data_IF_272958438865
#
_entry.id   IF_272958438865
#
_cell.length_a   1.000
_cell.length_b   1.000
_cell.length_c   1.000
_cell.angle_alpha   90.00
_cell.angle_beta   90.00
_cell.angle_gamma   90.00
#
_symmetry.space_group_name_H-M   'P 1'
#
loop_
_entity.id
_entity.type
_entity.pdbx_description
1 polymer ?
#
# COMPACT_ATOMS: atom_id res chain seq x y z
N UNK A 1 -5.91 23.22 -5.47
CA UNK A 1 -6.25 22.81 -3.80
C UNK A 1 -7.57 22.88 -3.56
N UNK A 2 -8.53 21.87 -4.11
CA UNK A 2 -9.98 21.40 -3.60
C UNK A 2 -9.56 20.93 -1.84
N UNK A 3 -11.41 20.97 -1.18
CA UNK A 3 -11.09 20.77 -0.06
C UNK A 3 -10.90 18.58 -0.18
N UNK A 4 -11.21 18.17 -1.43
CA UNK A 4 -11.07 17.03 -1.34
C UNK A 4 -9.72 16.46 -1.65
N UNK A 5 -8.74 17.33 -2.21
CA UNK A 5 -7.53 16.95 -2.51
C UNK A 5 -6.60 16.92 -1.12
N UNK A 6 -7.05 17.79 -0.18
CA UNK A 6 -6.89 18.07 1.29
C UNK A 6 -6.96 16.97 2.37
N UNK A 7 -8.42 16.37 1.90
CA UNK A 7 -8.71 14.79 2.88
C UNK A 7 -7.63 13.66 2.15
N UNK A 8 -7.81 13.64 0.98
CA UNK A 8 -7.04 12.78 -0.28
C UNK A 8 -5.50 12.31 0.80
N UNK A 9 -4.77 14.20 1.04
CA UNK A 9 -3.46 14.20 1.31
C UNK A 9 -3.44 13.45 2.94
N UNK A 10 -4.04 14.47 3.74
CA UNK A 10 -4.41 13.47 5.28
C UNK A 10 -4.40 12.66 5.39
N UNK A 11 -5.44 11.65 4.75
CA UNK A 11 -5.49 9.76 4.77
C UNK A 11 -4.62 9.28 4.59
N UNK A 12 -3.81 9.83 3.35
CA UNK A 12 -3.03 9.16 2.90
C UNK A 12 -1.87 9.28 3.69
N UNK A 13 -1.17 10.63 4.94
CA UNK A 13 -0.27 10.50 6.07
C UNK A 13 -0.93 9.57 6.72
N UNK A 14 -2.36 9.84 7.37
CA UNK A 14 -2.32 9.15 8.21
C UNK A 14 -2.80 7.20 7.69
N UNK A 15 -3.14 7.14 7.06
CA UNK A 15 -2.70 5.49 6.35
C UNK A 15 -1.03 5.17 6.51
N UNK A 16 -0.14 5.86 6.22
CA UNK A 16 1.17 5.68 6.26
C UNK A 16 1.46 5.41 7.94
N UNK A 17 0.84 6.23 8.53
CA UNK A 17 1.50 6.13 10.14
C UNK A 17 0.89 5.18 10.79
N UNK A 18 0.04 4.74 10.47
CA UNK A 18 -0.91 3.58 10.86
C UNK A 18 0.14 2.29 10.67
N UNK A 19 0.40 2.11 9.28
CA UNK A 19 0.89 1.12 8.49
C UNK A 19 2.76 1.50 9.68
N UNK A 20 3.12 2.08 9.72
CA UNK A 20 4.71 2.23 10.19
C UNK A 20 4.61 1.80 11.46
N UNK A 21 3.00 2.49 12.38
CA UNK A 21 2.59 2.33 13.76
C UNK A 21 2.97 0.37 14.22
N UNK A 22 2.14 -0.63 12.79
CA UNK A 22 2.04 -1.61 12.98
C UNK A 22 2.87 -2.51 13.02
N UNK A 23 4.14 -1.87 12.13
CA UNK A 23 5.24 -2.53 11.79
C UNK A 23 6.06 -2.37 12.89
N UNK A 24 5.99 -1.47 13.81
CA UNK A 24 6.92 -1.53 14.92
C UNK A 24 6.74 -2.46 16.02
N UNK A 25 5.61 -2.75 16.83
CA UNK A 25 4.72 -3.71 17.00
C UNK A 25 5.24 -5.10 16.42
N UNK A 26 5.33 -5.29 15.35
CA UNK A 26 5.98 -6.49 14.79
C UNK A 26 7.39 -6.91 14.50
N UNK A 27 8.13 -5.94 15.01
CA UNK A 27 9.75 -5.68 14.02
C UNK A 27 10.54 -6.51 15.16
N UNK A 28 9.94 -6.61 16.30
CA UNK A 28 10.79 -8.22 17.34
C UNK A 28 10.08 -9.66 16.33
N UNK A 29 8.95 -9.83 16.66
CA UNK A 29 9.15 -11.40 15.47
C UNK A 29 8.67 -11.62 13.79
N UNK A 30 8.51 -10.36 13.24
CA UNK A 30 8.38 -10.31 11.86
C UNK A 30 9.31 -9.15 11.21
N UNK A 31 10.75 -9.11 11.22
CA UNK A 31 11.43 -8.03 10.72
C UNK A 31 11.29 -7.99 9.14
N UNK A 32 11.34 -9.22 8.80
CA UNK A 32 11.16 -8.93 7.19
C UNK A 32 10.05 -8.27 6.34
N UNK A 33 8.91 -8.78 7.15
CA UNK A 33 7.53 -8.27 6.92
C UNK A 33 7.46 -7.08 7.76
N UNK A 34 7.56 -6.68 8.90
CA UNK A 34 7.77 -5.37 9.25
C UNK A 34 8.49 -4.69 8.43
N UNK A 35 9.36 -4.65 7.38
CA UNK A 35 10.46 -3.87 6.89
C UNK A 35 9.08 -3.77 5.87
N UNK A 36 8.65 -4.57 5.03
CA UNK A 36 7.74 -4.20 3.83
C UNK A 36 6.69 -3.38 4.50
N UNK A 37 5.84 -3.22 6.05
CA UNK A 37 5.12 -2.23 6.27
C UNK A 37 5.79 -1.05 6.67
N UNK A 38 6.53 -0.94 6.73
CA UNK A 38 7.74 0.14 6.82
C UNK A 38 7.84 1.17 5.90
N UNK A 39 8.38 0.72 4.52
CA UNK A 39 8.10 0.48 3.10
C UNK A 39 7.08 1.20 2.62
N UNK A 40 5.92 0.53 2.84
CA UNK A 40 4.54 0.68 2.63
C UNK A 40 4.16 1.79 3.39
N UNK A 41 4.23 2.57 4.44
CA UNK A 41 4.20 3.49 5.47
C UNK A 41 4.75 4.65 4.92
N UNK A 42 5.87 4.60 4.45
CA UNK A 42 6.85 5.65 3.93
C UNK A 42 6.62 6.07 3.06
N UNK A 43 6.04 5.34 1.45
CA UNK A 43 5.87 5.47 0.53
C UNK A 43 4.29 6.73 1.05
N UNK A 44 3.32 6.13 1.47
CA UNK A 44 1.67 6.79 2.07
C UNK A 44 2.06 7.93 2.68
N UNK A 45 2.98 8.19 3.43
CA UNK A 45 3.40 9.19 3.86
C UNK A 45 3.73 10.28 3.17
N UNK A 46 4.74 9.68 2.40
CA UNK A 46 5.36 10.61 1.15
C UNK A 46 4.58 11.22 -0.07
N UNK A 47 3.26 10.15 -0.53
CA UNK A 47 2.27 10.76 -1.34
C UNK A 47 1.67 11.88 -0.68
N UNK A 48 1.10 11.84 0.49
CA UNK A 48 0.07 12.63 1.44
C UNK A 48 0.97 14.39 1.68
N UNK A 49 2.35 13.90 1.65
CA UNK A 49 3.53 15.17 1.26
C UNK A 49 3.77 15.66 0.41
N UNK A 50 4.22 14.90 -0.40
CA UNK A 50 3.96 15.10 -2.35
C UNK A 50 2.86 15.08 -2.82
N UNK A 51 2.43 16.06 -3.26
CA UNK A 51 1.11 16.36 -3.75
C UNK A 51 1.43 16.33 -4.88
N UNK A 52 0.39 16.02 -6.43
CA UNK A 52 0.80 16.14 -7.47
C UNK A 52 1.29 17.39 -8.26
N UNK A 53 1.52 18.28 -7.60
CA UNK A 53 2.27 19.62 -7.72
C UNK A 53 3.85 19.25 -7.77
N UNK A 54 4.12 17.96 -7.26
CA UNK A 54 5.68 17.41 -7.14
C UNK A 54 5.96 16.16 -8.15
N UNK A 55 5.50 16.13 -9.01
CA UNK A 55 5.72 14.72 -10.19
C UNK A 55 6.18 13.95 -9.84
N UNK A 56 7.61 14.21 -10.34
CA UNK A 56 8.70 13.43 -9.77
C UNK A 56 8.59 12.72 -8.44
N UNK A 57 8.40 13.88 -7.32
CA UNK A 57 8.66 13.20 -6.42
C UNK A 57 7.85 12.43 -5.69
N UNK A 58 6.28 12.69 -6.02
CA UNK A 58 5.22 11.86 -6.18
C UNK A 58 5.16 10.43 -6.47
N UNK A 59 5.22 10.42 -7.31
CA UNK A 59 5.84 9.45 -8.31
C UNK A 59 6.85 7.77 -7.80
N UNK A 60 8.00 8.76 -7.32
CA UNK A 60 9.00 7.92 -6.42
C UNK A 60 8.40 7.36 -5.16
N UNK A 61 7.99 8.13 -4.20
CA UNK A 61 6.95 7.56 -3.58
C UNK A 61 5.77 7.41 -3.38
N UNK A 62 5.08 7.17 -4.62
CA UNK A 62 3.47 5.97 -4.64
C UNK A 62 4.18 5.03 -5.17
N UNK A 63 5.21 4.54 -6.07
CA UNK A 63 6.16 3.18 -6.36
C UNK A 63 6.22 2.53 -5.16
N UNK A 64 7.42 3.29 -4.33
CA UNK A 64 7.59 2.88 -2.71
C UNK A 64 6.19 2.28 -2.49
N UNK A 65 5.30 2.85 -2.15
CA UNK A 65 4.17 2.54 -1.47
C UNK A 65 3.53 1.27 -2.03
N UNK A 66 3.22 1.45 -3.50
CA UNK A 66 2.44 0.31 -4.09
C UNK A 66 3.30 -1.11 -4.45
N UNK A 67 4.83 -1.09 -5.06
CA UNK A 67 5.48 -1.82 -4.89
C UNK A 67 5.78 -2.70 -3.58
N UNK A 68 5.61 -2.11 -2.47
CA UNK A 68 6.17 -2.60 -0.89
C UNK A 68 4.77 -3.05 -0.49
N UNK A 69 3.65 -2.41 -0.37
CA UNK A 69 2.40 -2.71 -0.34
C UNK A 69 1.90 -4.13 -0.74
N UNK A 70 2.06 -4.32 -2.23
CA UNK A 70 1.96 -5.67 -3.11
C UNK A 70 2.94 -6.49 -2.51
N UNK A 71 4.39 -6.37 -2.57
CA UNK A 71 5.14 -7.43 -1.35
C UNK A 71 5.02 -8.00 0.35
N UNK A 72 4.23 -6.44 0.76
CA UNK A 72 3.29 -7.16 1.99
C UNK A 72 1.93 -7.69 1.99
N UNK A 73 1.41 -7.70 1.27
CA UNK A 73 0.61 -8.81 0.72
C UNK A 73 0.32 -10.49 0.51
N UNK A 74 1.96 -10.18 -0.08
CA UNK A 74 2.49 -11.94 -0.24
C UNK A 74 2.97 -12.23 0.80
N UNK A 75 3.68 -11.38 1.33
CA UNK A 75 4.54 -11.84 2.36
C UNK A 75 4.05 -11.84 3.75
N UNK A 76 2.64 -11.49 4.02
CA UNK A 76 1.58 -12.20 4.95
C UNK A 76 1.70 -13.42 5.45
N UNK A 77 1.53 -14.26 4.24
CA UNK A 77 1.32 -15.67 4.48
C UNK A 77 3.13 -16.55 5.43
N UNK A 78 3.96 -15.71 5.08
CA UNK A 78 4.84 -15.85 6.31
C UNK A 78 4.75 -15.84 7.64
N UNK A 79 3.58 -14.76 7.75
CA UNK A 79 3.69 -14.43 9.74
C UNK A 79 2.89 -15.61 10.12
N UNK A 80 1.58 -15.91 8.75
CA UNK A 80 0.56 -16.78 9.27
C UNK A 80 -0.48 -17.30 8.07
N UNK A 81 -0.44 -18.89 8.15
CA UNK A 81 -1.38 -19.10 7.42
C UNK A 81 -2.35 -19.32 7.56
N UNK A 82 -3.36 -18.60 6.83
CA UNK A 82 -4.51 -18.96 7.19
C UNK A 82 -5.81 -18.46 6.22
N UNK A 83 -6.64 -18.72 5.86
CA UNK A 83 -7.62 -18.02 4.79
C UNK A 83 -7.54 -16.87 4.59
N UNK A 84 -7.85 -15.78 5.37
CA UNK A 84 -7.46 -14.37 5.05
C UNK A 84 -5.83 -14.15 3.74
N UNK A 85 -4.84 -14.95 4.55
CA UNK A 85 -3.19 -14.77 3.98
C UNK A 85 -3.58 -15.25 2.46
N UNK A 86 -4.19 -16.94 2.77
CA UNK A 86 -4.23 -17.00 1.00
C UNK A 86 -4.71 -16.54 0.08
N UNK A 87 -5.89 -15.35 0.46
CA UNK A 87 -6.69 -14.35 -0.10
C UNK A 87 -5.69 -13.35 -0.52
N UNK A 88 -4.63 -12.93 0.20
CA UNK A 88 -3.79 -12.07 0.46
C UNK A 88 -2.49 -12.05 -0.95
N UNK A 89 -1.75 -13.28 -0.98
CA UNK A 89 -1.16 -13.40 -1.88
C UNK A 89 -1.75 -13.05 -3.41
N UNK A 90 -2.79 -13.79 -3.91
CA UNK A 90 -3.46 -13.22 -4.94
C UNK A 90 -3.69 -11.79 -5.03
N UNK A 91 -4.21 -11.23 -4.25
CA UNK A 91 -4.42 -9.67 -4.18
C UNK A 91 -3.13 -9.10 -4.03
N UNK A 92 -1.82 -9.14 -3.39
CA UNK A 92 -0.74 -9.02 -3.79
C UNK A 92 -0.17 -9.21 -4.69
N UNK A 93 -0.35 -10.32 -6.21
CA UNK A 93 0.21 -10.37 -7.06
C UNK A 93 -0.76 -9.35 -8.35
N UNK A 94 -1.83 -9.40 -8.16
CA UNK A 94 -2.95 -7.93 -8.62
C UNK A 94 -2.21 -6.54 -8.39
N UNK A 95 -2.25 -6.35 -7.25
CA UNK A 95 -1.54 -5.20 -7.22
C UNK A 95 -0.36 -4.93 -7.78
N UNK A 96 0.51 -5.65 -7.76
CA UNK A 96 1.90 -5.82 -8.33
C UNK A 96 1.96 -5.39 -9.92
N UNK A 97 1.04 -6.57 -10.44
CA UNK A 97 0.67 -6.57 -11.76
C UNK A 97 0.22 -5.26 -12.24
N UNK A 98 -1.28 -4.56 -11.48
CA UNK A 98 -1.48 -3.08 -11.70
C UNK A 98 -0.44 -1.98 -11.45
N UNK A 99 0.29 -2.21 -10.92
CA UNK A 99 1.70 -1.26 -10.62
C UNK A 99 2.74 -1.71 -12.20
N UNK A 100 3.02 -2.41 -12.35
CA UNK A 100 4.05 -2.44 -13.46
C UNK A 100 3.31 -1.80 -14.74
N UNK A 101 1.52 -2.29 -14.61
CA UNK A 101 0.73 -2.16 -16.05
C UNK A 101 0.77 -0.22 -15.51
N UNK A 102 0.66 0.17 -14.66
CA UNK A 102 1.23 1.99 -14.65
C UNK A 102 2.46 2.38 -15.25
N UNK A 103 3.51 1.51 -14.76
CA UNK A 103 4.50 1.99 -15.38
C UNK A 103 5.14 2.25 -16.52
N UNK A 104 4.01 0.92 -17.33
CA UNK A 104 4.17 0.74 -18.85
C UNK A 104 3.36 1.68 -19.66
N UNK A 105 2.58 2.29 -19.12
CA UNK A 105 1.31 2.91 -19.56
C UNK A 105 0.53 2.32 -20.36
N UNK A 106 0.29 1.02 -20.05
CA UNK A 106 -0.71 0.30 -20.28
C UNK A 106 -1.95 0.07 -19.76
N UNK A 107 -3.06 1.12 -20.06
CA UNK A 107 -4.41 1.52 -19.23
C UNK A 107 -5.29 0.95 -19.39
N UNK A 108 -5.20 -0.03 -20.64
CA UNK A 108 -6.80 -0.45 -20.90
C UNK A 108 -8.03 -0.11 -20.84
N UNK A 109 -8.20 1.14 -21.31
CA UNK A 109 -9.15 2.23 -21.08
C UNK A 109 -9.63 2.97 -19.74
N UNK A 110 -8.77 2.60 -18.88
CA UNK A 110 -9.05 2.76 -17.43
C UNK A 110 -8.22 4.37 -17.06
N UNK A 111 -6.98 4.32 -17.73
CA UNK A 111 -6.58 6.20 -17.89
C UNK A 111 -5.50 5.36 -16.62
N UNK A 112 -3.89 6.47 -16.58
CA UNK A 112 -3.36 6.29 -15.48
C UNK A 112 -3.56 6.56 -14.26
N UNK A 113 -4.46 7.05 -13.86
CA UNK A 113 -4.90 7.29 -12.57
C UNK A 113 -5.95 6.00 -11.87
N UNK A 114 -6.77 5.42 -12.88
CA UNK A 114 -7.31 3.91 -13.11
C UNK A 114 -6.34 3.20 -12.56
N UNK A 115 -5.35 2.65 -13.10
CA UNK A 115 -4.23 1.38 -12.92
C UNK A 115 -3.69 2.14 -11.47
N UNK A 116 -3.25 3.10 -11.31
CA UNK A 116 -2.48 3.33 -9.75
C UNK A 116 -3.60 3.32 -8.65
N UNK A 117 -5.02 3.48 -8.89
CA UNK A 117 -6.08 3.19 -7.93
C UNK A 117 -6.57 1.71 -7.91
N UNK A 118 -5.99 0.41 -9.05
CA UNK A 118 -6.54 -0.50 -9.19
C UNK A 118 -4.91 -1.23 -7.87
N UNK A 119 -3.79 -0.39 -7.91
CA UNK A 119 -2.92 -1.10 -6.91
C UNK A 119 -3.14 -0.67 -5.47
N UNK A 120 -3.52 0.34 -5.42
CA UNK A 120 -3.91 1.20 -4.35
C UNK A 120 -4.98 0.66 -3.73
N UNK A 121 -6.14 0.67 -4.14
CA UNK A 121 -7.42 -0.14 -3.95
C UNK A 121 -6.92 -1.80 -3.39
N UNK A 122 -6.28 -2.44 -4.15
CA UNK A 122 -5.74 -3.77 -3.29
C UNK A 122 -5.52 -3.89 -1.82
N UNK A 123 -4.58 -2.35 -1.74
CA UNK A 123 -3.88 -2.14 -0.67
C UNK A 123 -4.66 -1.87 0.80
N UNK A 124 -5.64 -1.28 0.18
CA UNK A 124 -6.43 -0.63 1.20
C UNK A 124 -7.44 -1.89 1.45
N UNK A 125 -8.41 -2.63 0.78
CA UNK A 125 -9.10 -3.90 0.85
C UNK A 125 -8.00 -4.70 1.72
N UNK A 126 -7.03 -4.93 1.43
CA UNK A 126 -5.87 -6.07 2.19
C UNK A 126 -5.71 -5.68 4.38
N UNK A 127 -5.31 -3.97 3.96
CA UNK A 127 -4.73 -3.48 5.08
C UNK A 127 -6.06 -3.29 6.15
N UNK A 128 -7.59 -3.02 5.64
CA UNK A 128 -8.38 -3.13 6.26
C UNK A 128 -8.85 -4.31 7.05
N UNK A 129 -8.84 -5.85 6.06
CA UNK A 129 -8.62 -7.06 6.45
C UNK A 129 -7.76 -7.40 7.57
N UNK A 130 -6.79 -6.72 7.86
CA UNK A 130 -5.70 -7.42 7.95
C UNK A 130 -5.47 -6.60 9.54
N UNK A 131 -6.00 -5.53 9.53
CA UNK A 131 -6.15 -4.79 10.93
C UNK A 131 -7.01 -5.24 11.85
N UNK A 132 -8.37 -5.35 11.40
CA UNK A 132 -9.26 -5.91 12.29
C UNK A 132 -8.92 -7.51 12.53
N UNK A 133 -7.95 -8.26 12.02
CA UNK A 133 -7.66 -9.16 12.78
C UNK A 133 -6.89 -9.56 13.54
N UNK A 134 -5.88 -8.49 13.32
CA UNK A 134 -4.83 -8.27 14.59
C UNK A 134 -5.34 -7.75 16.46
N UNK A 135 -6.79 -7.45 16.09
CA UNK A 135 -7.70 -7.31 17.14
C UNK A 135 -8.72 -8.38 17.62
N UNK A 136 -8.37 -9.18 17.18
CA UNK A 136 -9.30 -10.13 17.55
C UNK A 136 -8.40 -11.45 18.25
N UNK A 137 -6.82 -11.30 18.71
CA UNK A 137 -6.32 -11.52 19.10
C UNK A 137 -5.30 -11.35 20.00
#
# INVERSE_FOLDING_TARGET
NSPAAMLFNISMLLFGVSLAYTAIKLWKKQKPFALTLILTGLGFIGVGIFTGDFALAHIVVALLGLISGGVAMIASITVRKTLFEYFSVPLGVFSLVATFLFLSDLTFGIGIGGMERLAFYSILIWTSGFGGKQITE
#
